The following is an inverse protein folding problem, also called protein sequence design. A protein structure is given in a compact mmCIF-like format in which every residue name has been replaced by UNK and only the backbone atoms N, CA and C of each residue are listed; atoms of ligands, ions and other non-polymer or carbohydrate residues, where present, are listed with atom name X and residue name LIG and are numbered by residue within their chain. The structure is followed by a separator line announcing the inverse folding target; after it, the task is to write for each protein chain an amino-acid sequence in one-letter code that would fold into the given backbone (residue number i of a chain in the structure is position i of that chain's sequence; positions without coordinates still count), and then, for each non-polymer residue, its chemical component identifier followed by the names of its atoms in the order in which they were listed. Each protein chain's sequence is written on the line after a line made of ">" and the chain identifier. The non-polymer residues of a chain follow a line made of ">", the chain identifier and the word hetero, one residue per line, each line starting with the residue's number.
data_IF_792960210427
#
_entry.id   IF_792960210427
#
_cell.length_a   1.000
_cell.length_b   1.000
_cell.length_c   1.000
_cell.angle_alpha   90.00
_cell.angle_beta   90.00
_cell.angle_gamma   90.00
#
_symmetry.space_group_name_H-M   'P 1'
#
loop_
_entity.id
_entity.type
_entity.pdbx_description
1 polymer ?
#
# COMPACT_ATOMS: atom_id res chain seq x y z
N UNK A 1 -14.54 3.57 47.38
CA UNK A 1 -14.54 2.36 46.63
C UNK A 1 -13.20 1.22 47.05
N UNK A 2 -13.39 -0.06 47.34
CA UNK A 2 -12.42 -0.91 47.96
C UNK A 2 -11.52 -1.40 46.68
N UNK A 3 -10.51 -1.96 47.36
CA UNK A 3 -9.39 -2.52 46.34
C UNK A 3 -10.47 -3.82 45.21
N UNK A 4 -11.55 -4.55 46.35
CA UNK A 4 -12.11 -5.54 45.21
C UNK A 4 -12.87 -5.07 44.55
N UNK A 5 -13.70 -4.15 44.44
CA UNK A 5 -14.24 -2.89 43.71
C UNK A 5 -13.50 -2.52 41.82
N UNK A 6 -12.01 -2.61 42.25
CA UNK A 6 -10.99 -2.29 41.38
C UNK A 6 -10.92 -3.32 40.45
N UNK A 7 -10.30 -4.46 40.93
CA UNK A 7 -10.15 -5.66 40.82
C UNK A 7 -10.98 -6.38 39.93
N UNK A 8 -12.47 -6.58 40.46
CA UNK A 8 -14.14 -6.79 40.11
C UNK A 8 -13.99 -6.08 38.51
N UNK A 9 -13.96 -4.90 38.53
CA UNK A 9 -13.96 -3.78 37.28
C UNK A 9 -13.12 -4.74 36.23
N UNK A 10 -11.62 -4.76 36.42
CA UNK A 10 -10.65 -5.24 35.80
C UNK A 10 -10.92 -6.52 35.59
N UNK A 11 -11.15 -7.61 35.96
CA UNK A 11 -11.79 -9.20 35.63
C UNK A 11 -12.91 -8.93 34.65
N UNK A 12 -14.26 -7.65 34.67
CA UNK A 12 -15.42 -7.97 33.73
C UNK A 12 -14.68 -7.45 32.19
N UNK A 13 -13.79 -6.33 32.34
CA UNK A 13 -13.09 -5.73 31.16
C UNK A 13 -12.06 -6.57 30.50
N UNK A 14 -11.88 -7.71 31.07
CA UNK A 14 -10.98 -9.06 30.57
C UNK A 14 -11.79 -10.09 29.59
N UNK A 15 -12.90 -9.95 30.20
CA UNK A 15 -14.16 -11.43 29.35
C UNK A 15 -14.93 -10.42 27.97
N UNK A 16 -14.91 -9.25 28.21
CA UNK A 16 -15.54 -8.36 26.93
C UNK A 16 -14.58 -8.50 25.50
N UNK A 17 -13.53 -8.73 25.29
CA UNK A 17 -12.24 -9.09 24.28
C UNK A 17 -12.91 -10.00 23.19
N UNK A 18 -12.99 -11.32 24.27
CA UNK A 18 -12.91 -12.33 23.38
C UNK A 18 -14.03 -12.81 22.43
N UNK A 19 -15.45 -11.99 22.48
CA UNK A 19 -16.41 -11.83 21.52
C UNK A 19 -16.49 -11.56 20.21
N UNK A 20 -15.38 -10.65 20.01
CA UNK A 20 -15.48 -9.53 18.37
C UNK A 20 -14.42 -10.14 17.64
N UNK A 21 -14.27 -11.46 17.75
CA UNK A 21 -13.46 -11.72 16.65
C UNK A 21 -14.04 -12.65 15.58
N UNK A 22 -14.41 -12.10 14.35
CA UNK A 22 -15.14 -12.87 13.63
C UNK A 22 -14.92 -14.73 13.15
N UNK A 23 -15.32 -15.77 12.41
CA UNK A 23 -14.42 -16.89 12.19
C UNK A 23 -15.68 -17.14 10.47
N UNK A 24 -14.51 -17.80 9.60
CA UNK A 24 -14.54 -17.72 8.62
C UNK A 24 -15.21 -19.00 8.26
N UNK A 25 -16.74 -18.49 7.61
CA UNK A 25 -17.64 -19.26 7.73
C UNK A 25 -18.15 -19.90 6.41
N UNK A 26 -18.82 -20.86 5.85
CA UNK A 26 -19.10 -20.88 4.43
C UNK A 26 -19.71 -20.00 3.88
N UNK A 27 -20.68 -20.06 4.62
CA UNK A 27 -21.73 -18.91 4.22
C UNK A 27 -21.07 -17.16 4.09
N UNK A 28 -20.07 -17.13 4.89
CA UNK A 28 -19.17 -15.54 4.34
C UNK A 28 -18.84 -15.82 3.08
N UNK A 29 -18.23 -16.94 3.12
CA UNK A 29 -17.61 -16.91 1.79
C UNK A 29 -18.11 -17.30 0.45
N UNK A 30 -19.25 -17.69 0.39
CA UNK A 30 -19.97 -17.59 -0.64
C UNK A 30 -20.78 -16.23 -1.15
N UNK A 31 -20.75 -15.69 0.24
CA UNK A 31 -21.94 -14.32 -0.13
C UNK A 31 -20.76 -13.63 -0.05
N UNK A 32 -19.25 -13.73 -0.38
CA UNK A 32 -18.12 -12.81 -0.29
C UNK A 32 -18.16 -12.49 -2.12
N UNK A 33 -18.31 -14.48 -2.01
CA UNK A 33 -17.92 -14.63 -3.78
C UNK A 33 -19.02 -14.23 -4.95
N UNK A 34 -20.53 -13.99 -4.14
CA UNK A 34 -21.34 -13.45 -5.07
C UNK A 34 -21.47 -11.93 -5.09
N UNK A 35 -20.09 -11.28 -4.64
CA UNK A 35 -19.77 -9.50 -4.82
C UNK A 35 -19.09 -9.71 -5.72
N UNK A 36 -18.11 -11.12 -6.47
CA UNK A 36 -17.19 -10.59 -7.41
C UNK A 36 -18.04 -9.96 -8.71
N UNK A 37 -17.07 -9.07 -9.32
CA UNK A 37 -17.36 -8.01 -10.22
C UNK A 37 -18.38 -6.83 -9.97
N UNK A 38 -19.10 -7.31 -8.71
CA UNK A 38 -19.52 -5.73 -8.40
C UNK A 38 -18.44 -4.81 -7.48
N UNK A 39 -19.30 -3.45 -7.19
CA UNK A 39 -18.08 -2.41 -7.22
C UNK A 39 -18.06 -2.39 -5.50
N UNK A 40 -17.00 -2.03 -5.35
CA UNK A 40 -16.47 -2.05 -3.45
C UNK A 40 -17.21 -0.44 -3.18
N UNK A 41 -17.98 -0.14 -2.27
CA UNK A 41 -18.55 0.94 -2.36
C UNK A 41 -17.18 1.62 -0.99
N UNK A 42 -16.73 2.65 -1.03
CA UNK A 42 -16.08 3.42 -0.21
C UNK A 42 -17.08 4.86 -0.24
N UNK A 43 -17.72 4.86 0.97
CA UNK A 43 -18.31 6.35 0.98
C UNK A 43 -17.53 7.43 1.56
N UNK A 44 -16.28 7.47 1.40
CA UNK A 44 -15.59 8.44 2.50
C UNK A 44 -15.25 9.42 1.32
N UNK A 45 -15.27 10.72 1.12
CA UNK A 45 -14.72 11.35 0.02
C UNK A 45 -12.87 11.37 -0.41
N UNK A 46 -12.96 11.65 -1.50
CA UNK A 46 -11.22 11.41 -1.36
C UNK A 46 -10.47 12.31 -0.98
N UNK A 47 -8.97 12.23 -0.08
CA UNK A 47 -8.58 13.26 0.83
C UNK A 47 -8.38 14.50 -0.20
N UNK A 48 -7.82 13.71 -1.78
CA UNK A 48 -7.25 15.08 -2.78
C UNK A 48 -8.39 14.32 -4.11
N UNK A 49 -9.44 15.44 -4.37
CA UNK A 49 -10.28 15.29 -5.39
C UNK A 49 -9.91 15.74 -6.50
N UNK A 50 -8.76 16.90 -6.56
CA UNK A 50 -8.43 17.34 -7.45
C UNK A 50 -6.97 18.11 -6.82
N UNK A 51 -5.71 17.20 -6.79
CA UNK A 51 -4.60 17.11 -6.44
C UNK A 51 -3.97 17.96 -6.99
N UNK A 52 -3.67 18.97 -6.78
CA UNK A 52 -2.57 19.95 -6.66
C UNK A 52 -0.80 20.20 -6.92
N UNK A 53 0.03 20.21 -7.24
CA UNK A 53 1.42 20.80 -6.98
C UNK A 53 1.79 20.60 -5.15
N UNK A 54 0.67 21.38 -4.34
CA UNK A 54 1.45 20.96 -3.02
C UNK A 54 0.79 19.48 -2.45
N UNK A 55 -0.16 18.59 -3.38
CA UNK A 55 -0.70 17.39 -2.90
C UNK A 55 0.43 16.49 -3.47
N UNK A 56 1.19 17.14 -4.30
CA UNK A 56 2.26 15.82 -5.28
C UNK A 56 3.37 15.68 -3.98
N UNK A 57 3.91 17.09 -4.05
CA UNK A 57 4.74 17.60 -3.13
C UNK A 57 4.11 16.56 -1.57
N UNK A 58 3.71 17.07 -0.76
CA UNK A 58 2.92 16.54 0.48
C UNK A 58 3.28 14.73 0.45
N UNK A 59 3.04 14.47 -0.88
CA UNK A 59 2.61 12.77 -0.85
C UNK A 59 4.18 12.40 -0.99
N UNK A 60 4.84 13.09 -1.95
CA UNK A 60 6.63 12.34 -2.13
C UNK A 60 6.97 13.04 -0.76
N UNK A 61 7.25 13.67 -0.01
CA UNK A 61 7.94 13.99 1.14
C UNK A 61 7.37 12.96 2.07
N UNK A 62 5.78 12.60 2.54
CA UNK A 62 5.42 11.66 3.07
C UNK A 62 6.48 10.14 3.62
N UNK A 63 7.23 9.76 2.27
CA UNK A 63 7.65 8.56 2.24
C UNK A 63 9.17 9.09 2.00
N UNK A 64 9.43 10.53 2.52
CA UNK A 64 10.80 10.74 1.74
C UNK A 64 11.85 10.85 -0.06
N UNK A 65 10.97 10.90 -0.32
CA UNK A 65 11.06 11.34 -1.68
C UNK A 65 11.23 12.96 -2.06
N UNK A 66 11.92 13.54 -2.47
CA UNK A 66 12.70 15.07 -2.89
C UNK A 66 12.74 15.27 -4.61
N UNK A 67 12.57 14.20 -5.24
CA UNK A 67 12.47 14.64 -6.46
C UNK A 67 11.79 15.90 -6.84
N UNK A 68 12.55 17.03 -7.54
CA UNK A 68 12.01 18.04 -7.97
C UNK A 68 10.58 18.01 -8.64
N UNK A 69 11.04 17.29 -9.34
CA UNK A 69 9.48 16.93 -10.63
C UNK A 69 7.93 16.82 -10.18
N UNK A 70 8.30 16.74 -9.14
CA UNK A 70 6.85 16.33 -8.59
C UNK A 70 6.20 17.76 -7.82
N UNK A 71 7.16 18.79 -7.20
CA UNK A 71 7.00 19.85 -6.57
C UNK A 71 7.39 21.25 -7.37
N UNK A 72 8.36 21.23 -8.32
CA UNK A 72 8.77 22.48 -8.49
C UNK A 72 8.59 22.81 -10.04
N UNK A 73 7.94 24.09 -9.93
CA UNK A 73 7.46 24.23 -11.10
C UNK A 73 8.81 24.73 -12.57
N UNK A 74 9.52 25.12 -12.11
CA UNK A 74 10.60 25.69 -12.94
C UNK A 74 11.73 24.49 -13.23
N UNK A 75 12.12 23.73 -12.65
CA UNK A 75 12.48 21.69 -12.92
C UNK A 75 11.28 21.19 -14.23
N UNK A 76 10.44 21.20 -13.49
CA UNK A 76 9.85 20.56 -14.10
C UNK A 76 9.24 20.70 -15.63
N UNK A 77 9.57 22.31 -15.99
CA UNK A 77 9.20 22.78 -17.08
C UNK A 77 10.21 22.72 -17.99
N UNK A 78 11.28 22.41 -17.53
CA UNK A 78 12.67 21.94 -18.92
C UNK A 78 12.58 20.34 -18.67
N UNK A 79 11.93 19.63 -18.39
CA UNK A 79 11.92 18.23 -18.45
C UNK A 79 11.16 17.76 -19.48
N UNK A 80 10.68 16.65 -20.38
CA UNK A 80 9.93 15.88 -21.38
C UNK A 80 8.27 16.58 -20.93
N UNK A 81 7.74 16.58 -19.36
CA UNK A 81 6.76 16.81 -19.40
C UNK A 81 5.93 18.21 -19.00
N UNK A 82 6.71 18.86 -19.21
CA UNK A 82 6.42 20.73 -19.58
C UNK A 82 5.52 21.33 -18.12
N UNK A 83 5.94 19.89 -17.08
CA UNK A 83 5.34 20.49 -16.04
C UNK A 83 5.22 19.50 -14.67
N UNK A 84 4.90 19.95 -13.61
CA UNK A 84 4.88 18.67 -12.65
C UNK A 84 3.69 17.56 -12.99
N UNK A 85 4.76 16.35 -12.40
CA UNK A 85 3.61 15.05 -12.62
C UNK A 85 3.20 14.54 -11.27
N UNK A 86 2.26 13.64 -11.01
CA UNK A 86 2.20 13.36 -9.47
C UNK A 86 3.06 12.07 -9.73
N UNK A 87 3.48 11.99 -8.40
CA UNK A 87 4.44 10.36 -7.58
C UNK A 87 3.84 9.56 -8.30
N UNK A 88 4.29 8.34 -8.62
CA UNK A 88 3.35 7.27 -8.74
C UNK A 88 2.68 6.73 -7.52
N UNK A 89 3.18 7.13 -6.76
CA UNK A 89 2.20 6.45 -5.07
C UNK A 89 1.36 7.23 -5.04
N UNK A 90 1.12 8.37 -5.44
CA UNK A 90 -0.56 8.99 -5.31
C UNK A 90 -1.55 8.66 -6.91
N UNK A 91 -0.83 8.13 -7.26
CA UNK A 91 -1.64 7.72 -8.89
C UNK A 91 -1.74 6.40 -8.74
N UNK A 92 -3.40 6.26 -8.40
CA UNK A 92 -3.45 4.34 -7.49
C UNK A 92 -3.31 4.85 -6.15
N UNK A 93 -3.03 5.90 -5.49
CA UNK A 93 -3.25 5.57 -3.81
C UNK A 93 -4.47 6.33 -2.94
N UNK A 94 -4.07 5.99 -1.95
CA UNK A 94 -5.21 6.21 -0.85
C UNK A 94 -5.93 7.36 -1.02
N UNK A 95 -4.75 8.00 -0.85
CA UNK A 95 -5.45 9.72 -1.33
C UNK A 95 -6.44 9.91 -2.35
N UNK A 96 -6.85 9.27 -3.15
CA UNK A 96 -7.74 9.37 -4.23
C UNK A 96 -8.93 8.89 -3.85
N UNK A 97 -9.17 7.91 -3.22
CA UNK A 97 -9.84 6.97 -2.96
C UNK A 97 -11.19 7.88 -2.82
N UNK A 98 -11.81 7.83 -3.77
CA UNK A 98 -13.29 8.67 -3.72
C UNK A 98 -14.73 8.24 -3.95
N UNK A 99 -15.71 8.60 -3.78
CA UNK A 99 -17.44 7.92 -4.02
C UNK A 99 -17.20 7.28 -5.67
N UNK A 100 -17.48 5.95 -5.42
CA UNK A 100 -17.90 5.42 -6.81
C UNK A 100 -18.94 5.40 -7.10
N UNK A 101 -19.50 7.14 -7.22
CA UNK A 101 -20.87 7.72 -8.09
C UNK A 101 -21.30 7.09 -9.23
N UNK A 102 -20.38 6.73 -9.88
CA UNK A 102 -20.85 6.17 -11.54
C UNK A 102 -21.19 5.07 -11.73
N UNK A 103 -21.31 4.38 -10.66
CA UNK A 103 -22.39 2.41 -10.43
C UNK A 103 -23.41 2.41 -10.31
N UNK A 104 -24.09 2.63 -11.36
CA UNK A 104 -25.51 1.83 -11.17
C UNK A 104 -25.37 0.20 -10.46
N UNK A 105 -26.04 0.35 -9.48
CA UNK A 105 -26.55 -1.31 -8.79
C UNK A 105 -27.61 -1.44 -8.63
N UNK A 106 -28.36 -2.67 -9.16
CA UNK A 106 -29.54 -3.08 -8.85
C UNK A 106 -29.40 -2.98 -7.53
N UNK A 107 -31.09 -3.16 -7.15
CA UNK A 107 -31.44 -3.36 -5.63
C UNK A 107 -30.88 -4.92 -4.85
N UNK A 108 -31.13 -5.60 -6.00
CA UNK A 108 -30.20 -7.41 -5.73
C UNK A 108 -28.89 -7.06 -4.93
N UNK A 109 -28.42 -6.18 -6.41
CA UNK A 109 -26.41 -5.75 -5.56
C UNK A 109 -26.54 -5.13 -4.61
N UNK A 110 -27.36 -4.50 -4.20
CA UNK A 110 -27.19 -3.33 -3.34
C UNK A 110 -27.44 -4.12 -2.47
N UNK A 111 -28.27 -5.24 -2.36
CA UNK A 111 -28.67 -5.77 -0.90
C UNK A 111 -26.99 -6.87 -0.59
N UNK A 112 -26.74 -7.46 -1.53
CA UNK A 112 -25.04 -8.22 -1.78
C UNK A 112 -24.44 -7.41 -0.78
N UNK A 113 -24.08 -6.25 -1.17
CA UNK A 113 -22.91 -4.55 -0.56
C UNK A 113 -23.21 -4.58 0.93
N UNK A 114 -24.42 -4.90 1.08
CA UNK A 114 -24.50 -4.58 3.20
C UNK A 114 -23.56 -5.61 3.21
N UNK A 115 -23.01 -4.59 4.51
CA UNK A 115 -22.52 -5.51 5.62
C UNK A 115 -20.80 -5.76 4.93
N UNK A 116 -19.94 -6.85 5.72
CA UNK A 116 -18.69 -7.26 5.55
C UNK A 116 -19.18 -8.75 5.97
N UNK A 117 -18.95 -9.61 4.97
CA UNK A 117 -19.49 -11.03 4.95
C UNK A 117 -18.51 -11.83 5.92
N UNK A 118 -17.14 -11.36 6.10
CA UNK A 118 -16.30 -11.90 7.31
C UNK A 118 -15.88 -10.79 8.24
N UNK A 119 -16.98 -10.16 9.10
CA UNK A 119 -16.64 -9.40 9.42
C UNK A 119 -16.40 -9.72 11.02
N UNK A 120 -14.96 -9.06 11.55
CA UNK A 120 -14.01 -9.25 12.63
C UNK A 120 -13.64 -10.36 11.93
N UNK A 121 -13.02 -10.78 10.82
CA UNK A 121 -11.99 -11.56 10.44
C UNK A 121 -11.01 -10.56 10.03
N UNK A 122 -9.98 -10.43 10.70
CA UNK A 122 -8.62 -9.99 10.27
C UNK A 122 -8.42 -10.09 8.96
N UNK A 123 -7.72 -8.75 8.48
CA UNK A 123 -7.36 -8.60 7.17
C UNK A 123 -5.64 -8.12 7.07
N UNK A 124 -4.87 -8.77 6.18
CA UNK A 124 -3.39 -8.48 5.97
C UNK A 124 -3.40 -7.82 4.56
N UNK A 125 -2.75 -6.52 4.31
CA UNK A 125 -2.56 -6.04 3.08
C UNK A 125 -1.00 -7.31 2.58
N UNK A 126 -1.19 -7.89 1.71
CA UNK A 126 -0.27 -9.10 1.29
C UNK A 126 0.28 -8.86 0.26
N UNK A 127 -0.05 -8.28 -0.99
CA UNK A 127 0.79 -7.98 -2.03
C UNK A 127 -0.01 -6.64 -2.85
N UNK A 128 0.52 -6.10 -3.77
CA UNK A 128 0.00 -5.92 -4.98
C UNK A 128 0.50 -5.38 -6.36
N UNK A 129 -0.13 -5.68 -7.16
CA UNK A 129 0.02 -5.39 -8.54
C UNK A 129 -0.22 -4.09 -8.89
N UNK A 130 0.60 -3.07 -9.78
CA UNK A 130 0.38 -1.59 -10.50
C UNK A 130 0.91 -1.41 -11.60
N UNK A 131 -0.19 -0.89 -12.97
CA UNK A 131 0.18 -0.13 -13.67
C UNK A 131 0.06 1.33 -14.51
N UNK A 132 0.75 1.91 -15.14
CA UNK A 132 0.64 3.18 -14.82
C UNK A 132 0.94 3.59 -16.53
N UNK A 133 -0.29 3.88 -16.82
CA UNK A 133 -0.48 4.51 -18.46
C UNK A 133 -0.24 6.08 -18.69
N UNK A 134 -0.57 6.93 -17.99
CA UNK A 134 -0.27 8.30 -18.30
C UNK A 134 -0.10 8.74 -16.93
N UNK A 135 0.71 10.23 -17.22
CA UNK A 135 0.65 11.06 -16.15
C UNK A 135 0.16 11.25 -15.09
N UNK A 136 -0.65 12.36 -13.78
CA UNK A 136 -1.48 12.54 -13.47
C UNK A 136 -1.12 14.14 -13.33
N UNK A 137 -1.60 14.94 -14.32
CA UNK A 137 -0.54 16.34 -14.01
C UNK A 137 -1.58 17.25 -13.16
N UNK A 138 -1.21 18.74 -12.12
CA UNK A 138 -1.68 18.85 -11.06
C UNK A 138 -3.35 19.78 -11.69
N UNK A 139 -3.85 19.52 -10.95
CA UNK A 139 -5.45 20.63 -11.15
C UNK A 139 -6.29 19.54 -11.63
N UNK A 140 -6.28 18.19 -11.74
CA UNK A 140 -7.05 17.01 -12.95
C UNK A 140 -7.60 16.38 -12.14
N UNK A 141 -9.02 16.22 -12.27
CA UNK A 141 -10.07 15.66 -11.28
C UNK A 141 -9.55 14.05 -11.65
N UNK A 142 -9.77 13.21 -10.40
CA UNK A 142 -9.35 11.79 -10.45
C UNK A 142 -10.59 11.28 -10.26
N UNK A 143 -11.23 9.97 -10.87
CA UNK A 143 -12.23 8.86 -10.41
C UNK A 143 -11.29 7.90 -10.16
N UNK A 144 -12.39 6.70 -9.39
CA UNK A 144 -11.69 5.62 -9.09
C UNK A 144 -13.19 4.80 -9.24
N UNK A 145 -12.58 3.67 -9.51
CA UNK A 145 -13.68 2.45 -9.55
C UNK A 145 -12.80 1.45 -8.76
N UNK A 146 -13.84 0.96 -7.76
CA UNK A 146 -12.95 -0.54 -7.23
C UNK A 146 -14.02 -1.63 -7.32
N UNK A 147 -13.54 -3.53 -7.93
CA UNK A 147 -13.91 -4.09 -8.06
C UNK A 147 -13.59 -5.20 -6.99
N UNK A 148 -14.45 -5.91 -6.53
CA UNK A 148 -14.07 -7.60 -6.01
C UNK A 148 -13.87 -8.23 -7.41
N UNK A 149 -12.83 -8.92 -7.26
CA UNK A 149 -12.32 -8.99 -8.69
C UNK A 149 -11.92 -10.73 -8.14
N UNK A 150 -11.59 -10.97 -7.60
CA UNK A 150 -10.76 -12.70 -6.82
C UNK A 150 -11.25 -12.98 -5.61
N UNK A 151 -12.28 -13.50 -4.90
CA UNK A 151 -12.09 -14.49 -3.55
C UNK A 151 -11.50 -16.41 -3.71
N UNK A 152 -9.86 -16.49 -2.96
CA UNK A 152 -10.13 -17.82 -2.82
C UNK A 152 -9.63 -18.20 -1.50
N UNK A 153 -10.46 -19.16 -1.42
CA UNK A 153 -9.96 -20.21 -0.04
C UNK A 153 -8.89 -20.87 -0.07
N UNK A 154 -7.57 -20.96 0.53
CA UNK A 154 -6.35 -21.87 1.24
C UNK A 154 -6.84 -21.89 2.75
N UNK A 155 -5.72 -23.19 2.82
CA UNK A 155 -5.88 -24.17 4.16
C UNK A 155 -4.12 -23.72 4.73
N UNK A 156 -4.10 -23.00 5.63
CA UNK A 156 -3.16 -23.34 6.12
C UNK A 156 -2.62 -24.15 7.36
N UNK A 157 -1.44 -25.05 7.70
CA UNK A 157 -0.88 -25.10 8.58
C UNK A 157 -1.05 -24.31 9.76
N UNK A 158 -0.74 -23.19 9.61
CA UNK A 158 -0.65 -22.08 10.70
C UNK A 158 -1.80 -21.18 11.02
N UNK A 159 -2.33 -21.03 9.53
CA UNK A 159 -3.71 -20.36 10.12
C UNK A 159 -5.21 -20.79 10.27
N UNK A 160 -4.85 -22.07 9.92
CA UNK A 160 -6.33 -22.99 9.53
C UNK A 160 -6.52 -22.72 8.52
N UNK A 161 -8.11 -21.97 8.09
CA UNK A 161 -8.98 -21.10 6.88
C UNK A 161 -8.24 -20.33 7.08
N UNK A 162 -7.79 -19.61 5.62
CA UNK A 162 -7.74 -18.34 5.00
C UNK A 162 -8.49 -17.92 3.87
N UNK A 163 -8.78 -17.10 3.77
CA UNK A 163 -9.57 -16.19 2.22
C UNK A 163 -8.67 -15.11 2.00
N UNK A 164 -7.90 -15.62 0.73
CA UNK A 164 -7.33 -14.64 -0.17
C UNK A 164 -8.47 -13.56 -1.02
N UNK A 165 -8.74 -12.23 -0.95
CA UNK A 165 -9.40 -11.21 -1.39
C UNK A 165 -8.99 -10.53 -2.37
N UNK A 166 -8.68 -10.03 -2.94
CA UNK A 166 -8.60 -9.89 -4.66
C UNK A 166 -9.29 -8.50 -4.62
N UNK A 167 -8.76 -7.38 -4.93
CA UNK A 167 -9.81 -6.02 -5.12
C UNK A 167 -9.21 -5.23 -6.69
N UNK A 168 -9.72 -5.03 -7.41
CA UNK A 168 -9.47 -4.39 -8.70
C UNK A 168 -9.43 -2.90 -8.45
N UNK A 169 -8.94 -1.83 -8.74
CA UNK A 169 -9.25 -0.23 -9.04
C UNK A 169 -8.59 0.40 -9.99
N UNK A 170 -9.26 0.86 -11.19
CA UNK A 170 -9.09 1.74 -12.41
C UNK A 170 -9.21 2.92 -11.72
N UNK A 171 -7.96 3.99 -11.97
CA UNK A 171 -7.68 5.19 -11.63
C UNK A 171 -7.71 6.44 -12.83
N UNK A 172 -8.91 6.94 -12.97
CA UNK A 172 -9.08 7.72 -14.54
C UNK A 172 -8.86 9.44 -14.27
N UNK A 173 -8.85 10.03 -15.25
CA UNK A 173 -9.68 11.76 -15.20
C UNK A 173 -10.89 11.67 -15.62
N UNK A 174 -11.46 12.90 -15.16
CA UNK A 174 -12.88 12.95 -14.76
C UNK A 174 -13.83 12.65 -16.31
N UNK A 175 -13.00 13.20 -17.69
CA UNK A 175 -13.50 12.78 -18.93
C UNK A 175 -13.43 11.06 -19.23
N UNK A 176 -12.84 10.68 -18.13
CA UNK A 176 -12.58 8.72 -18.17
C UNK A 176 -11.19 8.25 -18.76
N UNK A 177 -10.26 8.94 -19.45
CA UNK A 177 -8.97 8.44 -19.92
C UNK A 177 -8.02 7.56 -18.74
N UNK A 178 -7.76 6.39 -18.72
CA UNK A 178 -7.50 5.78 -17.77
C UNK A 178 -5.81 6.48 -17.35
N UNK A 179 -5.58 6.49 -16.30
CA UNK A 179 -4.04 6.49 -15.66
C UNK A 179 -3.37 5.60 -15.02
N UNK A 180 -3.83 4.67 -14.37
CA UNK A 180 -3.23 3.53 -13.64
C UNK A 180 -4.41 2.43 -13.01
N UNK A 181 -3.92 1.62 -13.02
CA UNK A 181 -4.96 0.27 -12.38
C UNK A 181 -3.77 -0.62 -11.34
N UNK A 182 -4.48 -0.76 -10.04
CA UNK A 182 -4.10 -1.52 -8.96
C UNK A 182 -4.61 -2.33 -8.38
N UNK A 183 -3.99 -3.72 -8.41
CA UNK A 183 -4.70 -5.06 -7.35
C UNK A 183 -4.10 -5.45 -6.46
N UNK A 184 -4.75 -5.17 -5.52
CA UNK A 184 -4.76 -5.59 -3.79
C UNK A 184 -4.85 -6.72 -3.19
N UNK A 185 -4.49 -7.81 -2.83
CA UNK A 185 -4.75 -8.84 -2.13
C UNK A 185 -4.76 -8.77 -0.64
N UNK A 186 -5.26 -8.69 -0.28
CA UNK A 186 -6.04 -8.37 1.55
C UNK A 186 -6.19 -10.54 1.57
N UNK A 187 -5.35 -11.06 2.30
CA UNK A 187 -5.91 -12.08 3.37
C UNK A 187 -6.41 -12.11 4.55
N UNK A 188 -7.60 -12.83 4.89
CA UNK A 188 -8.41 -12.95 5.75
C UNK A 188 -8.19 -13.89 6.25
N UNK A 189 -7.88 -13.93 7.93
CA UNK A 189 -7.16 -15.15 8.97
C UNK A 189 -7.65 -15.39 10.13
N UNK A 190 -8.37 -15.94 10.97
CA UNK A 190 -8.80 -16.07 11.82
C UNK A 190 -7.89 -15.92 13.43
N UNK A 191 -8.06 -14.40 14.30
CA UNK A 191 -7.37 -14.25 15.23
C UNK A 191 -6.54 -14.92 15.91
N UNK A 192 -8.18 -15.76 16.69
CA UNK A 192 -7.82 -16.68 17.98
C UNK A 192 -6.71 -17.67 17.79
N UNK A 193 -6.66 -18.61 15.73
CA UNK A 193 -5.81 -19.50 15.94
C UNK A 193 -4.01 -19.22 15.93
N UNK A 194 -3.91 -18.20 15.55
CA UNK A 194 -2.66 -16.98 15.17
C UNK A 194 -2.55 -17.00 16.30
N UNK A 195 -3.03 -16.39 17.74
CA UNK A 195 -2.85 -16.24 19.03
C UNK A 195 -1.98 -17.63 19.22
N UNK A 196 -2.91 -18.38 19.62
CA UNK A 196 -2.73 -20.29 19.91
C UNK A 196 -0.99 -20.83 19.47
N UNK A 197 -0.95 -20.60 18.35
CA UNK A 197 -0.01 -21.02 17.62
C UNK A 197 1.68 -20.16 17.80
N UNK A 198 1.33 -18.92 18.76
CA UNK A 198 1.88 -17.85 19.16
C UNK A 198 3.51 -17.86 18.17
N UNK A 199 2.74 -17.03 16.86
CA UNK A 199 3.90 -16.65 15.70
C UNK A 199 4.60 -15.77 15.45
N UNK A 200 4.12 -14.86 16.66
CA UNK A 200 5.26 -13.97 16.95
C UNK A 200 5.66 -14.17 18.39
N UNK A 201 6.76 -14.76 18.53
CA UNK A 201 7.41 -14.80 19.61
C UNK A 201 7.95 -13.56 20.13
N UNK A 202 8.45 -13.26 21.05
CA UNK A 202 8.76 -12.20 21.31
C UNK A 202 10.55 -11.63 20.84
N UNK A 203 10.43 -10.61 19.76
CA UNK A 203 11.00 -9.76 18.86
C UNK A 203 12.05 -9.20 19.98
N UNK A 204 13.29 -9.35 20.44
CA UNK A 204 14.45 -8.89 20.61
C UNK A 204 14.65 -7.60 20.09
N UNK A 205 14.56 -6.31 20.80
CA UNK A 205 14.95 -4.80 20.26
C UNK A 205 15.96 -5.39 20.09
N UNK A 206 16.20 -4.94 18.27
CA UNK A 206 17.48 -3.95 18.12
C UNK A 206 18.26 -2.93 18.58
N UNK A 207 19.38 -3.16 19.08
CA UNK A 207 19.58 -2.00 20.13
C UNK A 207 21.16 -1.21 18.77
N UNK A 208 20.80 -0.25 18.34
CA UNK A 208 21.84 0.08 17.28
C UNK A 208 22.92 1.12 18.57
N UNK A 209 24.27 0.92 18.02
CA UNK A 209 25.07 1.81 17.91
C UNK A 209 25.21 3.01 17.18
N UNK A 210 26.17 4.18 17.82
CA UNK A 210 26.03 5.37 16.99
C UNK A 210 26.50 5.11 16.06
N UNK A 211 27.51 4.54 15.54
CA UNK A 211 28.65 4.18 14.11
C UNK A 211 27.63 3.52 13.49
N UNK A 212 26.66 2.57 13.63
CA UNK A 212 25.62 1.84 12.96
C UNK A 212 24.49 3.64 12.74
N UNK A 213 24.12 3.93 13.50
CA UNK A 213 23.30 5.11 13.08
C UNK A 213 23.59 6.24 11.94
N UNK A 214 24.70 6.66 12.34
CA UNK A 214 25.63 7.64 11.69
C UNK A 214 25.81 6.73 9.68
N UNK A 215 26.48 5.75 10.00
CA UNK A 215 26.50 5.16 8.71
C UNK A 215 25.20 5.13 8.15
N UNK A 216 23.90 4.66 8.54
CA UNK A 216 22.35 4.88 8.32
C UNK A 216 22.17 5.74 7.88
N UNK A 217 22.34 7.06 8.33
CA UNK A 217 21.65 8.31 7.87
C UNK A 217 23.03 8.71 6.84
N UNK A 218 24.26 8.22 6.84
CA UNK A 218 25.46 8.86 6.25
C UNK A 218 24.53 7.97 4.21
N UNK A 219 23.89 7.02 4.67
CA UNK A 219 23.79 6.03 3.17
C UNK A 219 22.18 6.98 2.91
N UNK A 220 21.59 7.22 3.84
CA UNK A 220 20.15 7.72 3.47
C UNK A 220 20.37 9.06 2.71
N UNK A 221 20.98 9.96 3.40
CA UNK A 221 21.81 11.52 2.85
C UNK A 221 22.09 10.99 1.46
N UNK A 222 23.22 9.59 1.31
CA UNK A 222 23.95 9.80 0.33
C UNK A 222 22.81 9.27 -1.66
N UNK A 223 21.60 8.81 -0.84
CA UNK A 223 20.93 8.74 -1.82
C UNK A 223 19.97 9.79 -2.27
N UNK A 224 20.00 9.98 -3.76
CA UNK A 224 19.64 11.03 -4.55
C UNK A 224 18.50 10.28 -5.86
N UNK A 225 17.66 11.58 -5.85
CA UNK A 225 17.21 11.53 -7.19
C UNK A 225 17.82 11.31 -8.77
N UNK A 226 17.84 10.67 -9.65
CA UNK A 226 18.93 11.14 -10.81
C UNK A 226 18.65 12.38 -11.17
N UNK A 227 17.03 12.33 -10.93
CA UNK A 227 16.63 13.74 -11.89
C UNK A 227 17.05 13.50 -13.65
N UNK A 228 17.04 14.48 -13.74
CA UNK A 228 16.72 15.16 -15.71
C UNK A 228 18.21 14.47 -15.76
N UNK A 229 18.82 14.00 -15.43
CA UNK A 229 20.34 13.00 -16.23
C UNK A 229 19.80 11.71 -16.99
N UNK A 230 19.22 11.74 -18.20
CA UNK A 230 18.42 9.92 -18.53
C UNK A 230 18.81 8.94 -18.48
N UNK A 231 18.72 7.77 -18.40
CA UNK A 231 18.94 6.91 -18.17
C UNK A 231 18.75 6.24 -19.69
N UNK A 232 19.51 5.92 -20.09
CA UNK A 232 19.38 5.37 -21.73
C UNK A 232 19.50 3.73 -21.16
N UNK A 233 18.80 3.29 -22.28
CA UNK A 233 18.36 2.14 -22.75
C UNK A 233 19.26 0.90 -23.16
N UNK A 234 20.48 1.74 -23.82
CA UNK A 234 21.53 1.32 -24.25
C UNK A 234 22.78 1.01 -23.25
N UNK A 235 22.76 1.86 -22.25
CA UNK A 235 23.80 2.18 -21.01
C UNK A 235 23.24 1.35 -19.95
N UNK A 236 22.39 0.13 -19.63
CA UNK A 236 21.88 -0.74 -18.98
C UNK A 236 21.71 -2.44 -19.29
N UNK A 237 22.31 -2.84 -18.59
CA UNK A 237 22.46 -4.25 -18.81
C UNK A 237 21.60 -5.24 -17.89
N UNK A 238 21.18 -6.24 -18.24
CA UNK A 238 21.45 -7.99 -17.28
C UNK A 238 22.66 -7.96 -15.92
N UNK A 239 21.51 -7.57 -15.08
CA UNK A 239 23.13 -8.18 -13.88
C UNK A 239 23.14 -6.43 -13.04
N UNK A 240 22.93 -5.90 -13.99
CA UNK A 240 23.18 -4.42 -13.11
C UNK A 240 22.76 -4.12 -12.23
N UNK A 241 22.94 -3.24 -11.17
CA UNK A 241 22.16 -3.04 -9.52
C UNK A 241 21.70 -1.55 -9.37
N UNK A 242 20.56 -1.88 -8.56
CA UNK A 242 19.57 -0.88 -8.13
C UNK A 242 20.25 -1.28 -6.61
N UNK A 243 20.51 -0.14 -5.57
CA UNK A 243 20.76 0.00 -4.09
C UNK A 243 22.21 -0.16 -4.04
N UNK A 244 22.39 -0.09 -2.56
CA UNK A 244 21.32 -0.73 -1.57
C UNK A 244 20.47 0.94 -1.39
N UNK A 245 19.64 0.97 -1.13
CA UNK A 245 18.81 2.24 -0.81
C UNK A 245 17.92 1.72 0.79
N UNK A 246 18.65 2.88 1.57
CA UNK A 246 18.14 2.39 2.95
C UNK A 246 16.74 3.74 3.46
N UNK A 247 16.15 2.89 4.41
CA UNK A 247 14.84 3.45 4.89
C UNK A 247 14.78 3.51 6.37
N UNK A 248 15.11 3.61 6.97
CA UNK A 248 15.05 3.92 8.81
C UNK A 248 15.81 3.98 9.71
N UNK A 249 16.30 3.59 10.52
CA UNK A 249 15.31 2.85 11.48
C UNK A 249 13.77 3.48 11.71
N UNK A 250 12.77 2.19 11.54
CA UNK A 250 11.02 2.84 11.60
C UNK A 250 11.03 3.92 12.56
N UNK A 251 10.32 5.15 12.75
CA UNK A 251 9.89 5.40 13.78
C UNK A 251 8.62 5.61 13.58
N UNK A 252 7.85 6.16 14.91
CA UNK A 252 6.55 6.25 14.89
C UNK A 252 6.27 7.59 13.96
N UNK A 253 7.08 8.57 14.48
CA UNK A 253 6.89 9.63 13.42
C UNK A 253 6.76 9.35 12.30
N UNK A 254 7.64 8.52 11.30
CA UNK A 254 7.37 8.16 9.76
C UNK A 254 6.43 7.55 9.67
N UNK A 255 5.84 7.16 10.66
CA UNK A 255 4.20 6.23 10.45
C UNK A 255 3.30 7.55 10.21
N UNK A 256 3.43 8.24 11.54
CA UNK A 256 2.14 9.77 11.60
C UNK A 256 2.27 10.32 10.17
N UNK A 257 3.58 10.79 9.55
CA UNK A 257 4.22 11.46 8.59
C UNK A 257 3.64 10.76 7.37
N UNK A 258 3.96 9.57 6.88
CA UNK A 258 3.16 9.00 5.97
C UNK A 258 1.79 8.91 6.02
N UNK A 259 0.85 8.58 6.90
CA UNK A 259 -0.48 8.37 7.29
C UNK A 259 -0.74 9.87 6.80
N UNK A 260 -0.47 11.19 7.50
CA UNK A 260 -0.89 12.23 7.22
C UNK A 260 -1.31 12.62 5.52
N UNK A 261 0.61 12.40 4.96
CA UNK A 261 0.68 12.88 3.87
C UNK A 261 -0.29 12.17 2.80
N UNK A 262 -0.46 10.34 2.76
CA UNK A 262 -1.28 9.06 2.08
C UNK A 262 -2.92 9.79 2.51
N UNK A 263 -2.79 10.55 3.26
CA UNK A 263 -4.46 11.39 2.89
C UNK A 263 -5.73 10.36 4.31
N UNK A 264 -4.69 9.14 5.12
CA UNK A 264 -5.46 8.55 6.38
C UNK A 264 -7.08 8.16 5.72
N UNK A 265 -7.25 8.66 4.52
CA UNK A 265 -8.65 8.25 3.77
C UNK A 265 -9.32 7.14 3.80
N UNK A 266 -8.28 6.03 3.95
CA UNK A 266 -8.26 4.65 3.66
C UNK A 266 -9.08 4.06 5.12
N UNK A 267 -8.93 4.31 6.06
CA UNK A 267 -9.61 3.81 7.29
C UNK A 267 -10.09 5.03 7.96
N UNK A 268 -10.57 6.07 7.24
CA UNK A 268 -11.74 6.94 7.85
C UNK A 268 -11.31 7.48 9.07
N UNK A 269 -9.93 7.48 9.23
CA UNK A 269 -9.43 8.16 10.52
C UNK A 269 -9.42 9.63 10.53
N UNK A 270 -10.28 10.42 11.65
CA UNK A 270 -10.81 11.51 11.81
C UNK A 270 -10.59 12.41 13.41
N UNK A 271 -10.00 13.22 13.65
CA UNK A 271 -10.02 13.62 14.66
C UNK A 271 -11.46 14.64 15.44
N UNK A 272 -11.10 14.79 16.69
CA UNK A 272 -12.15 15.15 17.07
C UNK A 272 -13.60 14.84 17.23
N UNK A 273 -14.22 15.87 16.68
CA UNK A 273 -15.92 16.01 16.75
C UNK A 273 -16.07 14.51 15.52
N UNK A 274 -15.22 14.75 14.10
CA UNK A 274 -14.94 13.96 13.25
C UNK A 274 -15.30 12.35 13.60
N UNK A 275 -14.09 12.17 14.26
CA UNK A 275 -13.71 11.38 14.77
C UNK A 275 -14.57 10.97 16.04
N UNK A 276 -15.53 11.51 16.79
CA UNK A 276 -16.54 10.73 17.98
C UNK A 276 -17.55 10.60 16.54
N UNK A 277 -17.96 11.75 15.32
CA UNK A 277 -19.45 10.80 14.57
C UNK A 277 -18.72 9.91 14.26
N UNK A 278 -17.68 9.28 14.01
CA UNK A 278 -17.55 8.06 12.89
C UNK A 278 -17.35 6.96 13.80
N UNK A 279 -16.70 7.43 15.23
CA UNK A 279 -17.08 6.08 16.45
C UNK A 279 -18.36 5.39 16.56
N UNK A 280 -19.44 6.91 16.65
CA UNK A 280 -20.57 6.40 16.84
C UNK A 280 -21.49 5.72 15.50
N UNK A 281 -20.87 6.04 14.05
CA UNK A 281 -21.41 5.63 12.71
C UNK A 281 -20.98 4.00 12.67
N UNK A 282 -19.55 3.67 12.92
CA UNK A 282 -18.79 2.49 13.11
C UNK A 282 -18.40 1.83 14.58
N UNK A 283 -18.88 1.39 15.22
CA UNK A 283 -18.17 1.53 16.28
C UNK A 283 -17.50 0.07 16.69
N UNK A 284 -17.44 -0.99 16.06
CA UNK A 284 -16.75 -2.14 15.94
C UNK A 284 -15.39 -1.45 15.07
N UNK A 285 -14.87 -0.45 14.97
CA UNK A 285 -13.89 -0.17 14.14
C UNK A 285 -12.42 0.29 15.43
N UNK A 286 -13.10 0.82 16.94
CA UNK A 286 -13.00 1.83 17.79
C UNK A 286 -12.94 0.31 19.25
N UNK A 287 -11.77 0.19 19.73
CA UNK A 287 -11.38 -0.47 21.02
C UNK A 287 -11.08 0.76 22.19
N UNK A 288 -11.53 0.51 23.30
CA UNK A 288 -11.19 1.34 24.23
C UNK A 288 -9.52 1.03 24.93
N UNK A 289 -9.08 1.73 25.52
CA UNK A 289 -7.81 1.76 26.08
C UNK A 289 -8.08 1.45 27.42
N UNK A 290 -6.57 1.44 28.14
CA UNK A 290 -6.44 1.27 29.96
C UNK A 290 -7.57 2.61 30.06
N UNK A 291 -7.64 3.77 29.56
CA UNK A 291 -8.25 4.77 30.09
C UNK A 291 -10.03 5.05 29.42
N UNK A 292 -10.26 4.03 28.98
CA UNK A 292 -11.78 3.56 28.59
C UNK A 292 -11.99 4.56 27.72
N UNK A 293 -11.00 5.51 27.03
CA UNK A 293 -11.07 6.16 25.94
C UNK A 293 -11.21 5.31 24.44
N UNK A 294 -12.23 5.36 23.98
CA UNK A 294 -12.46 4.83 22.25
C UNK A 294 -11.48 5.25 21.30
N UNK A 295 -10.65 4.56 20.79
CA UNK A 295 -9.60 4.44 19.41
C UNK A 295 -9.67 3.89 18.20
N UNK A 296 -9.14 4.42 17.50
CA UNK A 296 -9.46 3.62 15.84
C UNK A 296 -8.29 2.12 16.09
N UNK A 297 -8.86 0.88 15.24
CA UNK A 297 -8.27 -0.20 15.21
C UNK A 297 -6.59 0.45 14.70
N UNK A 298 -6.01 1.13 13.57
CA UNK A 298 -5.03 1.42 13.36
C UNK A 298 -4.06 1.81 14.09
N UNK A 299 -3.95 2.09 15.46
CA UNK A 299 -3.27 2.24 16.53
C UNK A 299 -2.67 1.16 16.82
N UNK A 300 -2.66 0.21 15.91
CA UNK A 300 -1.83 -1.23 16.07
C UNK A 300 -0.33 -0.59 15.24
N UNK A 301 -0.32 0.62 14.67
CA UNK A 301 0.65 0.87 13.67
C UNK A 301 1.82 1.89 15.18
N UNK A 302 1.08 2.50 15.91
CA UNK A 302 1.54 3.48 16.45
C UNK A 302 1.27 3.51 18.20
N UNK A 303 0.61 2.07 18.29
CA UNK A 303 -0.15 2.27 20.09
C UNK A 303 1.42 0.45 20.55
N UNK A 304 2.05 0.15 20.57
CA UNK A 304 3.09 -1.01 21.09
C UNK A 304 1.95 -1.65 22.03
N UNK A 305 1.17 -1.14 23.33
CA UNK A 305 0.47 -2.27 24.06
C UNK A 305 -0.56 -2.43 23.40
N UNK A 306 -1.56 -1.99 22.39
CA UNK A 306 -2.70 -2.03 21.58
C UNK A 306 -2.00 -3.28 20.29
N UNK A 307 -1.10 -3.11 19.90
CA UNK A 307 -0.29 -3.96 18.99
C UNK A 307 -0.11 -5.44 19.86
N UNK A 308 0.86 -5.48 20.86
CA UNK A 308 0.68 -6.84 21.29
C UNK A 308 -0.58 -7.80 22.21
N UNK A 309 -1.50 -6.25 22.41
CA UNK A 309 -2.76 -7.15 22.90
C UNK A 309 -3.61 -7.64 21.50
N UNK A 310 -3.16 -7.07 20.33
CA UNK A 310 -3.71 -7.46 19.28
C UNK A 310 -2.79 -8.72 18.32
N UNK A 311 -1.84 -9.19 19.31
CA UNK A 311 -1.08 -10.42 18.98
C UNK A 311 0.38 -10.14 18.35
N UNK A 312 0.26 -8.83 17.93
CA UNK A 312 2.06 -8.34 17.25
C UNK A 312 3.29 -8.52 18.27
N UNK A 313 4.83 -8.70 18.18
CA UNK A 313 5.76 -8.51 19.55
C UNK A 313 5.74 -6.88 19.55
N UNK A 314 5.09 -5.61 18.72
CA UNK A 314 5.80 -4.82 19.23
C UNK A 314 4.77 -3.77 17.65
N UNK A 315 4.58 -2.83 17.47
CA UNK A 315 4.15 -1.94 16.57
C UNK A 315 5.02 -2.15 15.11
N UNK A 316 4.40 -1.94 13.79
CA UNK A 316 4.69 -2.37 12.83
C UNK A 316 4.33 -0.93 11.53
N UNK A 317 4.82 -1.16 10.45
CA UNK A 317 4.74 -0.18 9.17
C UNK A 317 3.35 -1.04 8.78
N UNK A 318 2.25 -0.32 7.51
CA UNK A 318 1.84 -0.31 6.49
C UNK A 318 2.55 -0.95 5.34
N UNK A 319 2.02 -1.97 4.97
CA UNK A 319 2.70 -2.46 3.50
C UNK A 319 2.74 -1.67 2.39
N UNK A 320 1.85 -1.18 2.76
CA UNK A 320 1.88 0.27 1.51
C UNK A 320 2.68 1.48 1.83
N UNK A 321 3.35 1.27 2.68
CA UNK A 321 4.48 2.15 3.11
C UNK A 321 5.70 1.68 2.47
N UNK A 322 6.19 0.59 2.98
CA UNK A 322 7.09 -0.03 1.73
C UNK A 322 6.85 -0.47 0.74
N UNK A 323 5.72 -0.54 0.12
CA UNK A 323 5.51 -0.25 -1.54
C UNK A 323 5.90 1.21 -1.84
N UNK A 324 5.72 2.46 -1.00
CA UNK A 324 6.24 3.60 -1.52
C UNK A 324 7.61 3.86 -1.67
N UNK A 325 8.30 2.79 -0.60
CA UNK A 325 9.96 2.90 -0.47
C UNK A 325 10.32 2.50 -1.57
N UNK A 326 9.77 1.29 -1.99
CA UNK A 326 10.25 0.43 -3.10
C UNK A 326 10.22 1.21 -4.48
N UNK A 327 9.07 1.81 -4.57
CA UNK A 327 8.61 3.00 -5.75
C UNK A 327 9.72 4.30 -5.88
N UNK A 328 9.76 4.29 -4.68
CA UNK A 328 11.31 5.71 -4.67
C UNK A 328 12.07 5.28 -5.15
N UNK A 329 12.92 4.05 -4.57
CA UNK A 329 14.38 3.45 -4.99
C UNK A 329 14.04 3.17 -6.32
N UNK A 330 13.03 2.90 -7.56
CA UNK A 330 13.13 2.56 -8.56
C UNK A 330 13.16 4.19 -9.85
N UNK A 331 11.99 5.30 -8.70
CA UNK A 331 11.89 6.71 -9.29
C UNK A 331 13.46 7.38 -9.29
N UNK A 332 14.42 7.25 -8.31
CA UNK A 332 15.36 7.67 -8.28
C UNK A 332 16.71 6.78 -9.09
N UNK A 333 16.30 5.43 -9.00
CA UNK A 333 16.98 5.31 -10.12
C UNK A 333 16.98 5.23 -11.81
N UNK A 334 15.63 5.52 -11.92
CA UNK A 334 15.08 5.60 -13.22
C UNK A 334 15.45 6.81 -14.09
N UNK A 335 15.43 7.77 -13.37
CA UNK A 335 15.08 9.20 -13.67
C UNK A 335 14.32 9.63 -14.32
N UNK A 336 14.02 11.03 -14.90
CA UNK A 336 13.01 11.85 -15.04
C UNK A 336 12.15 11.58 -16.57
N UNK A 337 13.10 10.86 -17.20
CA UNK A 337 12.94 10.91 -18.68
C UNK A 337 12.88 9.48 -18.50
N UNK A 338 12.65 8.63 -17.73
CA UNK A 338 12.15 6.76 -18.16
C UNK A 338 10.48 7.09 -17.43
N UNK A 339 9.61 5.62 -17.69
CA UNK A 339 8.23 5.15 -16.80
C UNK A 339 8.19 4.17 -16.27
N UNK A 340 8.09 4.17 -14.89
CA UNK A 340 7.51 3.00 -14.42
C UNK A 340 6.27 2.27 -14.54
N UNK A 341 6.22 1.72 -15.77
CA UNK A 341 5.20 1.29 -15.85
C UNK A 341 4.35 -0.06 -15.35
N UNK A 342 5.22 -1.03 -14.77
CA UNK A 342 4.68 -2.02 -13.82
C UNK A 342 5.19 -2.44 -12.90
N UNK A 343 4.66 -2.35 -11.92
CA UNK A 343 5.09 -2.60 -10.24
C UNK A 343 4.54 -4.06 -9.81
N UNK A 344 5.39 -5.04 -9.22
CA UNK A 344 4.66 -5.79 -8.11
C UNK A 344 5.27 -6.14 -6.93
N UNK A 345 4.62 -6.36 -5.68
CA UNK A 345 5.24 -6.36 -4.75
C UNK A 345 4.96 -7.28 -3.91
N UNK A 346 5.29 -7.91 -3.03
CA UNK A 346 4.66 -9.34 -1.61
C UNK A 346 5.35 -9.34 -0.56
N UNK A 347 4.72 -9.39 0.40
CA UNK A 347 4.94 -8.69 1.76
C UNK A 347 5.39 -9.87 2.45
N UNK A 348 5.98 -10.50 3.18
CA UNK A 348 7.22 -11.66 3.94
C UNK A 348 6.76 -11.85 4.85
N UNK A 349 7.20 -10.82 5.97
CA UNK A 349 7.27 -10.26 6.89
C UNK A 349 7.34 -8.90 7.16
N UNK A 350 6.73 -8.88 9.02
CA UNK A 350 6.38 -7.19 9.26
C UNK A 350 7.63 -6.64 9.24
N UNK A 351 7.94 -5.49 9.23
CA UNK A 351 8.66 -4.22 9.15
C UNK A 351 8.50 -3.63 10.46
N UNK A 352 8.79 -4.06 11.53
CA UNK A 352 8.44 -3.55 12.96
C UNK A 352 9.19 -1.95 13.21
N UNK A 353 8.76 -1.34 14.43
CA UNK A 353 9.41 0.24 14.37
C UNK A 353 10.53 -0.06 15.40
N UNK A 354 11.68 0.58 14.68
CA UNK A 354 12.79 0.48 15.04
C UNK A 354 13.75 -0.12 14.16
N UNK A 355 13.14 -1.19 13.06
CA UNK A 355 13.54 -1.98 12.15
C UNK A 355 14.68 -0.41 10.85
N UNK A 356 15.54 -1.40 9.98
CA UNK A 356 16.00 -0.50 8.81
C UNK A 356 15.90 -1.59 7.68
N UNK A 357 15.41 -0.95 6.62
CA UNK A 357 15.53 -1.48 5.55
C UNK A 357 16.22 -1.42 4.74
N UNK A 358 17.09 -2.80 3.57
CA UNK A 358 17.77 -2.06 2.70
C UNK A 358 17.23 -2.70 1.30
N UNK A 359 17.25 -1.56 0.85
CA UNK A 359 16.23 -1.98 -0.83
C UNK A 359 17.87 -1.94 -1.93
N UNK A 360 17.67 -3.02 -2.29
CA UNK A 360 18.56 -3.72 -3.44
C UNK A 360 17.64 -4.34 -4.79
N UNK A 361 18.06 -4.15 -6.31
CA UNK A 361 17.30 -4.63 -7.26
C UNK A 361 18.69 -4.51 -8.67
N UNK A 362 17.90 -5.76 -8.96
CA UNK A 362 19.16 -6.17 -10.61
C UNK A 362 17.87 -6.30 -11.35
N UNK A 363 18.33 -5.69 -12.58
CA UNK A 363 17.89 -6.13 -13.99
C UNK A 363 18.04 -7.40 -14.30
N UNK A 364 16.77 -7.85 -14.58
CA UNK A 364 16.66 -10.14 -14.60
C UNK A 364 16.22 -9.70 -16.53
N UNK A 365 16.21 -8.54 -16.64
CA UNK A 365 16.01 -8.94 -18.41
C UNK A 365 16.07 -7.36 -19.09
N UNK A 366 16.79 -7.09 -20.09
CA UNK A 366 16.39 -5.84 -21.05
C UNK A 366 15.75 -6.31 -22.54
N UNK A 367 14.63 -5.69 -22.93
CA UNK A 367 13.90 -6.26 -23.97
C UNK A 367 13.45 -5.01 -24.70
N UNK A 368 12.64 -5.43 -25.55
CA UNK A 368 11.37 -4.47 -26.27
C UNK A 368 10.35 -4.67 -25.84
N UNK A 369 9.72 -4.05 -25.53
CA UNK A 369 8.31 -4.13 -25.16
C UNK A 369 7.35 -3.75 -26.14
N UNK A 370 5.90 -5.07 -26.63
CA UNK A 370 5.67 -4.44 -27.70
C UNK A 370 5.53 -4.06 -29.12
N UNK A 371 7.34 -4.83 -29.20
CA UNK A 371 7.90 -4.72 -29.86
C UNK A 371 8.85 -3.91 -30.19
N UNK A 372 8.55 -3.21 -29.79
CA UNK A 372 9.49 -1.60 -30.00
C UNK A 372 9.54 -0.26 -28.96
N UNK A 373 9.32 -0.82 -27.57
CA UNK A 373 9.59 -0.37 -26.38
C UNK A 373 10.37 -0.66 -25.85
N UNK A 374 11.52 0.20 -25.34
CA UNK A 374 12.84 -0.30 -24.41
C UNK A 374 12.40 0.06 -23.65
N UNK A 375 12.98 -1.56 -23.07
CA UNK A 375 12.67 -1.64 -21.35
C UNK A 375 13.41 -2.55 -20.72
N UNK A 376 13.05 -2.68 -19.01
CA UNK A 376 13.53 -3.44 -18.19
C UNK A 376 13.10 -4.02 -17.31
N UNK A 377 13.22 -4.77 -17.49
CA UNK A 377 12.20 -5.88 -15.92
C UNK A 377 13.36 -5.33 -14.97
N UNK A 378 13.48 -5.16 -13.66
CA UNK A 378 14.15 -5.61 -12.15
C UNK A 378 13.44 -6.27 -11.14
N UNK A 379 14.03 -7.10 -10.53
CA UNK A 379 13.62 -7.85 -9.45
C UNK A 379 14.45 -6.94 -8.17
N UNK A 380 13.57 -6.85 -7.14
CA UNK A 380 14.06 -5.72 -5.72
C UNK A 380 13.84 -6.58 -4.70
N UNK A 381 14.26 -6.47 -3.73
CA UNK A 381 14.16 -7.39 -2.15
C UNK A 381 14.36 -5.74 -1.44
N UNK A 382 13.82 -6.27 -0.24
CA UNK A 382 13.89 -5.03 0.84
C UNK A 382 14.53 -6.53 1.79
N UNK A 383 15.65 -6.11 2.50
CA UNK A 383 15.81 -6.64 3.77
C UNK A 383 16.27 -6.08 4.84
N UNK A 384 15.79 -6.25 6.00
CA UNK A 384 16.11 -5.41 7.72
C UNK A 384 17.49 -5.86 7.97
N UNK A 385 17.67 -4.79 9.12
CA UNK A 385 18.94 -5.09 10.08
C UNK A 385 19.38 -6.88 10.75
N UNK A 386 18.33 -7.70 10.54
CA UNK A 386 18.44 -9.03 10.77
C UNK A 386 18.40 -9.79 9.77
N UNK A 387 18.81 -9.43 8.78
CA UNK A 387 19.02 -10.42 7.47
C UNK A 387 17.32 -11.14 6.79
N UNK A 388 16.25 -10.67 7.31
CA UNK A 388 15.09 -11.00 7.41
C UNK A 388 14.86 -10.19 5.50
N UNK A 389 14.30 -11.24 4.66
CA UNK A 389 13.75 -10.63 3.75
C UNK A 389 12.67 -9.99 3.78
N UNK A 390 12.00 -8.51 4.09
CA UNK A 390 10.48 -8.45 4.66
C UNK A 390 9.59 -8.37 3.15
N UNK A 391 10.04 -7.94 1.93
CA UNK A 391 9.49 -7.84 1.14
C UNK A 391 10.69 -7.81 -0.57
N UNK A 392 9.46 -8.97 -1.43
CA UNK A 392 9.92 -8.91 -2.67
C UNK A 392 9.35 -8.48 -3.95
N UNK A 393 10.09 -7.67 -4.80
CA UNK A 393 8.97 -7.30 -5.37
C UNK A 393 9.53 -6.52 -7.11
N UNK A 394 8.82 -6.87 -8.39
CA UNK A 394 9.57 -6.86 -9.48
C UNK A 394 8.88 -5.42 -9.85
N UNK A 395 9.37 -5.15 -11.31
CA UNK A 395 9.13 -4.01 -11.68
C UNK A 395 9.71 -3.64 -13.54
N UNK A 396 8.63 -3.39 -14.02
CA UNK A 396 8.90 -3.33 -15.75
C UNK A 396 9.26 -1.67 -16.03
N UNK A 397 10.35 -1.31 -16.24
CA UNK A 397 10.54 0.40 -16.10
C UNK A 397 10.96 0.79 -18.33
N UNK A 398 10.34 1.58 -18.80
CA UNK A 398 10.51 1.68 -20.03
C UNK A 398 11.85 3.11 -19.73
N UNK A 399 12.72 2.65 -20.97
CA UNK A 399 13.52 3.71 -20.39
C UNK A 399 13.71 4.55 -21.75
N UNK A 400 14.88 5.88 -21.89
CA UNK A 400 14.71 6.66 -23.22
C UNK A 400 16.00 5.88 -23.81
N UNK A 401 15.90 5.89 -25.63
CA UNK A 401 16.69 4.72 -26.13
C UNK A 401 17.17 6.08 -26.90
N UNK A 402 18.70 5.99 -27.40
CA UNK A 402 19.30 7.36 -27.91
C UNK A 402 18.96 6.60 -29.56
N UNK A 403 18.69 5.47 -30.10
CA UNK A 403 18.45 5.28 -31.40
C UNK A 403 16.71 4.98 -31.23
N UNK A 404 15.73 4.98 -30.54
CA UNK A 404 14.58 4.87 -30.66
C UNK A 404 14.13 6.16 -29.53
N UNK A 405 14.23 7.25 -29.58
CA UNK A 405 13.88 8.33 -28.75
C UNK A 405 13.36 7.95 -27.58
N UNK A 406 12.76 9.15 -27.23
CA UNK A 406 11.97 9.17 -25.75
C UNK A 406 11.21 8.55 -25.45
N UNK A 407 10.66 8.35 -23.97
CA UNK A 407 9.74 7.00 -23.63
C UNK A 407 8.52 7.08 -24.10
N UNK A 408 7.94 6.30 -24.86
CA UNK A 408 6.58 6.28 -25.33
C UNK A 408 5.76 5.47 -24.44
N UNK A 409 4.81 6.12 -23.85
CA UNK A 409 4.39 5.89 -22.95
C UNK A 409 3.48 4.57 -23.24
N UNK A 410 2.75 3.37 -22.43
CA UNK A 410 2.11 2.09 -22.69
C UNK A 410 0.91 2.90 -23.04
N UNK A 411 0.09 2.01 -23.73
CA UNK A 411 -1.13 2.00 -24.44
C UNK A 411 -2.46 1.37 -22.85
N UNK A 412 -3.43 1.97 -22.24
CA UNK A 412 -4.10 1.14 -20.88
C UNK A 412 -4.88 0.03 -22.16
N UNK A 413 -5.07 -0.88 -21.34
CA UNK A 413 -6.18 -2.13 -22.27
C UNK A 413 -7.40 -1.66 -22.32
N UNK A 414 -7.53 -1.73 -23.42
CA UNK A 414 -9.38 -1.60 -24.42
C UNK A 414 -10.23 -1.52 -23.08
N UNK A 415 -9.84 -2.54 -22.13
CA UNK A 415 -11.02 -3.07 -20.93
C UNK A 415 -9.83 -3.07 -19.67
N UNK A 416 -9.75 -2.11 -19.01
CA UNK A 416 -9.01 -1.68 -17.76
C UNK A 416 -9.33 -2.72 -16.70
N UNK A 417 -10.57 -3.57 -16.60
CA UNK A 417 -11.22 -3.93 -15.77
C UNK A 417 -11.38 -5.55 -16.11
N UNK A 418 -12.08 -5.74 -17.50
CA UNK A 418 -12.24 -7.63 -17.63
C UNK A 418 -11.10 -8.17 -17.99
N UNK A 419 -10.57 -7.26 -18.66
CA UNK A 419 -9.49 -8.54 -19.26
C UNK A 419 -8.22 -8.47 -18.13
N UNK A 420 -8.03 -7.58 -17.15
CA UNK A 420 -6.89 -8.03 -16.30
C UNK A 420 -7.63 -9.07 -15.12
N UNK A 421 -8.94 -8.95 -14.73
CA UNK A 421 -9.59 -9.62 -13.94
C UNK A 421 -9.22 -11.24 -14.42
N UNK A 422 -9.75 -11.72 -15.56
CA UNK A 422 -9.63 -12.91 -16.49
C UNK A 422 -8.12 -13.55 -16.40
N UNK A 423 -6.84 -12.28 -16.32
CA UNK A 423 -5.75 -12.77 -16.10
C UNK A 423 -5.55 -13.24 -14.54
N UNK A 424 -5.68 -12.73 -14.19
CA UNK A 424 -5.35 -11.98 -12.37
C UNK A 424 -5.80 -13.40 -11.84
N UNK A 425 -7.64 -13.70 -12.44
CA UNK A 425 -7.91 -15.10 -11.77
C UNK A 425 -7.62 -16.64 -12.66
N UNK A 426 -6.94 -16.16 -13.63
CA UNK A 426 -5.87 -17.45 -14.42
C UNK A 426 -5.01 -17.59 -13.55
N UNK A 427 -4.13 -16.66 -12.96
CA UNK A 427 -2.68 -16.91 -12.52
C UNK A 427 -3.02 -17.31 -10.88
N UNK A 428 -3.87 -17.11 -10.47
CA UNK A 428 -4.10 -17.91 -9.14
C UNK A 428 -4.73 -19.83 -9.27
N UNK A 429 -5.47 -20.01 -10.68
CA UNK A 429 -5.59 -21.54 -10.78
C UNK A 429 -4.32 -21.87 -11.55
N UNK A 430 -2.94 -21.33 -11.82
CA UNK A 430 -1.86 -22.13 -11.90
C UNK A 430 -1.04 -22.13 -11.01
#
# INVERSE_FOLDING_TARGET
>A
MTDTDVAASRSRSRRADDSTYGVITDDGIARLRSRIGLPVRNPAPPHYREPGVDAFRNVANCYGDDNPLWGDRDYASGTRWGRPIAPPPLVGGDSLIGENDDIEVTPQQRDLLKGDPLRGVHAFYSSSRREWWAPLHPGVQCRRRDTLVGVLEKSSDFAGRAVHEWTGQVFATADGAPLSAQYKLMIRTERRKAREKKKHAEIEPYVYTDEEITAIEDAALAHRPRGADPRYWEDVGVGDSLGPVVKGPLRVTDIVCWHVGMGMGLYNVRALELGVANHRRVPGFYHRDELNIPDVMQRVHWDPEFARRSGNPTTFDYGRMRETWLIHALTNWMGDDAWLWKFECSFRSFNYVGDTQWISGTIVRSFLADGDRPAVDMGLRAVNQRGVETTRASATILLPSRERGPVRLPDPPANALPAAVDAIIASFSA
#
